data_IF_840136015495
#
_entry.id   IF_840136015495
#
_cell.length_a   1.000
_cell.length_b   1.000
_cell.length_c   1.000
_cell.angle_alpha   90.00
_cell.angle_beta   90.00
_cell.angle_gamma   90.00
#
_symmetry.space_group_name_H-M   'P 1'
#
loop_
_entity.id
_entity.type
_entity.pdbx_description
1 polymer ?
#
# COMPACT_ATOMS: atom_id res chain seq x y z
N UNK A 1 -12.75 4.89 -37.81
CA UNK A 1 -14.41 4.77 -36.53
C UNK A 1 -13.40 4.17 -35.42
N UNK A 2 -13.12 5.03 -33.91
CA UNK A 2 -12.30 5.50 -32.50
C UNK A 2 -12.07 4.24 -32.37
N UNK A 3 -11.13 4.59 -31.67
CA UNK A 3 -10.31 4.36 -30.12
C UNK A 3 -11.17 3.42 -29.28
N UNK A 4 -10.37 2.80 -28.76
CA UNK A 4 -10.47 2.53 -26.88
C UNK A 4 -9.40 1.88 -26.90
N UNK A 5 -8.39 2.50 -25.82
CA UNK A 5 -8.42 3.82 -24.55
C UNK A 5 -8.62 2.86 -23.68
N UNK A 6 -7.95 2.00 -23.05
CA UNK A 6 -7.94 1.47 -21.56
C UNK A 6 -6.49 1.47 -20.99
N UNK A 7 -6.36 2.50 -19.96
CA UNK A 7 -5.31 2.86 -19.29
C UNK A 7 -4.97 1.85 -18.45
N UNK A 8 -4.04 1.16 -18.54
CA UNK A 8 -3.88 0.56 -17.38
C UNK A 8 -3.26 0.93 -16.27
N UNK A 9 -3.60 2.06 -15.76
CA UNK A 9 -3.64 2.33 -14.37
C UNK A 9 -4.11 1.65 -13.57
N UNK A 10 -3.33 0.44 -13.21
CA UNK A 10 -2.91 -0.34 -11.90
C UNK A 10 -2.50 -0.17 -11.17
N UNK A 11 -2.99 0.87 -9.90
CA UNK A 11 -2.78 0.82 -8.42
C UNK A 11 -0.94 0.64 -8.23
N UNK A 12 -0.49 2.00 -8.29
CA UNK A 12 1.21 1.95 -7.55
C UNK A 12 0.51 2.01 -5.90
N UNK A 13 -0.40 2.38 -5.70
CA UNK A 13 -0.84 2.61 -4.20
C UNK A 13 -1.43 1.68 -3.73
N UNK A 14 -1.40 0.29 -4.03
CA UNK A 14 -1.72 -0.86 -2.94
C UNK A 14 -0.18 -1.71 -2.90
N UNK A 15 1.18 -1.50 -3.46
CA UNK A 15 2.17 -2.15 -3.33
C UNK A 15 2.54 -2.09 -2.07
N UNK A 16 2.10 -0.48 -1.45
CA UNK A 16 2.86 -0.32 -0.53
C UNK A 16 2.03 -0.26 0.84
N UNK A 17 0.94 -1.16 0.92
CA UNK A 17 0.93 -1.73 1.91
C UNK A 17 1.18 -3.07 2.71
N UNK A 18 1.40 -2.65 3.99
CA UNK A 18 2.29 -3.77 4.88
C UNK A 18 1.29 -5.09 4.73
N UNK A 19 -0.06 -5.58 4.81
CA UNK A 19 -0.65 -6.82 3.96
C UNK A 19 -0.04 -7.27 2.40
N UNK A 20 -0.20 -6.39 1.46
CA UNK A 20 -0.07 -6.75 0.03
C UNK A 20 1.61 -7.40 0.45
N UNK A 21 2.62 -6.26 0.96
CA UNK A 21 4.06 -6.45 0.73
C UNK A 21 4.29 -7.79 1.43
N UNK A 22 3.73 -8.15 2.51
CA UNK A 22 3.95 -9.50 3.27
C UNK A 22 3.36 -10.74 2.19
N UNK A 23 2.49 -10.41 1.42
CA UNK A 23 2.14 -11.33 0.62
C UNK A 23 2.73 -11.79 -0.91
N UNK A 24 3.29 -10.20 -0.95
CA UNK A 24 4.19 -10.31 -2.33
C UNK A 24 5.59 -11.39 -2.06
N UNK A 25 6.05 -10.97 -0.85
CA UNK A 25 7.34 -11.83 0.08
C UNK A 25 7.41 -12.62 0.51
N UNK A 26 6.29 -13.70 0.53
CA UNK A 26 5.78 -15.15 0.65
C UNK A 26 5.48 -15.11 2.09
N UNK A 27 5.52 -14.00 3.05
CA UNK A 27 5.56 -14.32 4.04
C UNK A 27 3.81 -14.47 4.70
N UNK A 28 3.23 -14.02 4.01
CA UNK A 28 1.60 -13.88 3.86
C UNK A 28 1.07 -14.73 3.15
N UNK A 29 -0.08 -15.73 3.40
CA UNK A 29 -0.99 -16.13 2.41
C UNK A 29 -1.76 -14.86 1.91
N UNK A 30 -2.65 -14.79 0.99
CA UNK A 30 -3.27 -13.89 0.45
C UNK A 30 -4.56 -14.63 1.22
N UNK A 31 -5.03 -15.68 1.33
CA UNK A 31 -6.34 -15.72 2.17
C UNK A 31 -6.38 -15.79 3.70
N UNK A 32 -4.92 -15.92 3.89
CA UNK A 32 -4.80 -15.25 5.62
C UNK A 32 -5.55 -13.60 5.38
N UNK A 33 -4.56 -12.80 4.76
CA UNK A 33 -4.79 -11.45 4.99
C UNK A 33 -6.47 -11.06 4.59
N UNK A 34 -7.12 -11.89 3.74
CA UNK A 34 -8.56 -11.15 3.21
C UNK A 34 -9.72 -11.79 4.40
N UNK A 35 -8.89 -13.05 5.28
CA UNK A 35 -9.52 -13.18 6.34
C UNK A 35 -9.57 -12.21 7.49
N UNK A 36 -8.17 -11.69 8.06
CA UNK A 36 -8.13 -10.95 9.07
C UNK A 36 -8.39 -9.58 8.67
N UNK A 37 -8.71 -8.86 7.62
CA UNK A 37 -9.16 -7.74 7.33
C UNK A 37 -10.57 -8.20 6.98
N UNK A 38 -11.43 -8.90 7.11
CA UNK A 38 -12.29 -9.27 7.21
C UNK A 38 -13.00 -8.83 9.06
N UNK A 39 -12.13 -9.79 9.48
CA UNK A 39 -12.31 -9.76 11.31
C UNK A 39 -11.65 -8.31 11.54
N UNK A 40 -11.03 -7.69 11.01
CA UNK A 40 -10.25 -6.25 11.55
C UNK A 40 -12.00 -5.55 11.55
N UNK A 41 -12.43 -5.45 10.15
CA UNK A 41 -13.81 -5.16 9.70
C UNK A 41 -14.87 -5.32 10.88
N UNK A 42 -14.79 -6.42 11.37
CA UNK A 42 -15.82 -7.13 12.26
C UNK A 42 -15.77 -6.53 13.23
N UNK A 43 -14.27 -6.51 13.83
CA UNK A 43 -14.11 -5.85 15.26
C UNK A 43 -14.37 -4.24 15.24
N UNK A 44 -14.00 -3.53 14.01
CA UNK A 44 -14.70 -1.51 14.17
C UNK A 44 -15.94 -1.86 13.48
N UNK A 45 -16.79 -2.96 13.71
CA UNK A 45 -18.13 -2.44 14.00
C UNK A 45 -19.03 -2.45 15.17
N UNK A 46 -17.87 -3.37 16.18
CA UNK A 46 -18.40 -3.37 17.88
C UNK A 46 -17.29 -2.60 18.55
N UNK A 47 -16.93 -1.60 17.38
CA UNK A 47 -15.66 -0.12 18.28
C UNK A 47 -14.90 -0.65 19.40
N UNK A 48 -14.03 -1.61 18.68
CA UNK A 48 -12.96 -2.29 18.75
C UNK A 48 -11.97 -1.95 17.39
N UNK A 49 -10.73 -1.58 17.73
CA UNK A 49 -10.36 -0.98 17.03
C UNK A 49 -8.15 -1.61 16.95
N UNK A 50 -8.45 -2.59 16.08
CA UNK A 50 -7.32 -3.83 16.37
C UNK A 50 -6.74 -2.96 15.02
N UNK A 51 -5.47 -2.96 14.95
CA UNK A 51 -4.86 -2.80 13.68
C UNK A 51 -4.21 -4.08 13.12
N UNK A 52 -3.80 -3.88 11.88
CA UNK A 52 -4.24 -5.29 11.13
C UNK A 52 -2.42 -6.19 11.56
N UNK A 53 -1.45 -5.48 11.88
CA UNK A 53 -0.30 -6.01 12.50
C UNK A 53 -0.34 -6.54 13.82
N UNK A 54 -1.18 -6.15 14.80
CA UNK A 54 -1.51 -6.76 16.08
C UNK A 54 -2.45 -8.04 15.66
N UNK A 55 -2.89 -8.02 14.59
CA UNK A 55 -4.32 -9.39 14.34
C UNK A 55 -3.39 -10.37 13.59
N UNK A 56 -2.03 -10.04 12.56
CA UNK A 56 -1.51 -10.66 12.23
C UNK A 56 -0.28 -11.49 13.34
N UNK A 57 0.02 -10.99 14.02
CA UNK A 57 0.32 -11.77 15.30
C UNK A 57 -0.01 -12.92 16.22
N UNK A 58 -1.30 -11.90 16.47
CA UNK A 58 -2.61 -12.43 17.44
C UNK A 58 -2.87 -14.31 16.61
N UNK A 59 -3.03 -14.07 16.22
CA UNK A 59 -3.69 -15.09 14.85
C UNK A 59 -2.47 -16.22 14.57
N UNK A 60 -1.37 -16.07 15.07
CA UNK A 60 -0.17 -16.52 14.49
C UNK A 60 0.08 -16.54 13.12
N UNK A 61 -0.78 -15.40 12.26
CA UNK A 61 -0.71 -15.78 11.07
C UNK A 61 1.40 -15.17 10.05
N UNK A 62 1.93 -14.10 11.07
CA UNK A 62 3.00 -14.14 11.10
C UNK A 62 3.70 -14.19 12.20
N UNK A 63 5.41 -13.83 12.70
CA UNK A 63 5.83 -13.40 13.53
C UNK A 63 5.95 -11.82 14.17
N UNK A 64 6.02 -10.80 15.74
CA UNK A 64 5.92 -9.89 15.44
C UNK A 64 7.37 -9.31 14.53
N UNK A 65 8.76 -9.67 14.43
CA UNK A 65 9.61 -9.54 13.66
C UNK A 65 9.37 -9.42 12.40
N UNK A 66 8.12 -9.76 11.46
CA UNK A 66 8.19 -10.06 10.40
C UNK A 66 6.93 -8.53 9.83
N UNK A 67 6.61 -8.51 10.77
CA UNK A 67 5.86 -7.52 10.92
C UNK A 67 6.77 -6.35 10.76
N UNK A 68 7.41 -6.36 12.30
CA UNK A 68 8.28 -4.80 12.16
C UNK A 68 9.19 -4.94 11.04
N UNK A 69 9.75 -5.74 10.06
CA UNK A 69 10.42 -5.81 9.04
C UNK A 69 9.43 -5.35 7.96
N UNK A 70 7.99 -5.28 7.72
CA UNK A 70 7.36 -4.95 6.38
C UNK A 70 7.26 -3.50 6.84
N UNK A 71 6.99 -2.99 8.35
CA UNK A 71 6.49 -1.79 8.46
C UNK A 71 7.90 -1.21 8.15
N UNK A 72 8.99 -1.54 8.61
CA UNK A 72 10.12 -0.70 8.12
C UNK A 72 10.64 -1.01 6.55
N UNK A 73 10.02 -1.29 5.63
CA UNK A 73 10.17 -1.87 4.66
C UNK A 73 9.11 -0.45 3.70
N UNK A 74 7.80 -0.68 4.31
CA UNK A 74 6.76 0.17 4.00
C UNK A 74 7.22 1.34 4.10
N UNK A 75 8.05 1.71 5.31
CA UNK A 75 8.75 3.11 5.40
C UNK A 75 9.06 3.69 4.13
N UNK A 76 10.37 3.19 3.43
CA UNK A 76 11.49 3.21 2.65
C UNK A 76 10.42 3.65 1.65
N UNK A 77 9.59 2.45 0.97
CA UNK A 77 8.83 2.57 0.15
C UNK A 77 7.90 3.72 -0.61
N UNK A 78 6.97 4.22 0.95
CA UNK A 78 6.46 5.68 0.76
C UNK A 78 7.19 6.98 0.48
N UNK A 79 8.71 6.72 1.23
CA UNK A 79 9.64 7.76 1.18
C UNK A 79 9.93 7.59 -0.40
N UNK A 80 9.87 6.67 -1.14
CA UNK A 80 10.15 6.70 -2.30
C UNK A 80 9.89 6.96 -3.49
N UNK A 81 8.37 6.71 -2.95
CA UNK A 81 7.09 7.41 -3.44
C UNK A 81 6.58 8.65 -3.72
N UNK A 82 6.96 9.26 -2.66
CA UNK A 82 7.00 10.89 -2.18
C UNK A 82 8.13 11.74 -3.25
N UNK A 83 9.50 10.78 -2.94
CA UNK A 83 10.44 11.52 -4.13
C UNK A 83 10.13 11.66 -5.79
N UNK A 84 9.49 10.75 -6.13
CA UNK A 84 9.24 10.35 -7.28
C UNK A 84 8.00 11.50 -7.68
N UNK A 85 7.01 11.44 -6.61
CA UNK A 85 5.84 12.48 -6.77
C UNK A 85 6.27 13.73 -7.25
N UNK A 86 7.37 14.43 -6.19
CA UNK A 86 7.96 15.29 -5.82
C UNK A 86 8.59 15.81 -7.15
N UNK A 87 9.21 15.46 -7.92
CA UNK A 87 9.94 15.29 -8.93
C UNK A 87 9.33 15.30 -10.59
N UNK A 88 8.09 14.07 -10.46
CA UNK A 88 6.77 14.62 -11.89
C UNK A 88 6.58 16.13 -11.41
N UNK A 89 5.95 16.63 -10.13
CA UNK A 89 5.57 18.15 -9.97
C UNK A 89 6.36 18.78 -10.52
N UNK A 90 7.38 19.22 -10.21
CA UNK A 90 8.84 19.65 -10.20
C UNK A 90 8.64 19.96 -12.21
N UNK A 91 8.52 19.09 -12.67
CA UNK A 91 8.61 18.66 -14.26
C UNK A 91 7.51 19.44 -14.95
N UNK A 92 6.60 19.48 -14.13
CA UNK A 92 4.95 19.92 -14.53
C UNK A 92 5.07 21.56 -14.60
N UNK A 93 5.66 21.71 -13.44
CA UNK A 93 6.14 23.69 -12.63
C UNK A 93 6.67 24.01 -14.13
N UNK A 94 7.98 23.52 -14.30
CA UNK A 94 8.80 24.25 -15.59
C UNK A 94 7.99 24.35 -16.77
N UNK A 95 7.23 23.42 -17.21
CA UNK A 95 6.56 22.79 -18.96
C UNK A 95 5.28 24.37 -18.63
N UNK A 96 4.63 24.47 -17.49
CA UNK A 96 3.21 25.18 -17.54
C UNK A 96 4.14 27.23 -17.54
N UNK A 97 5.69 27.03 -17.06
CA UNK A 97 6.40 28.71 -16.97
C UNK A 97 6.68 29.14 -18.72
N UNK A 98 7.17 28.21 -18.86
CA UNK A 98 7.67 28.31 -20.62
C UNK A 98 7.23 28.12 -21.88
N UNK A 99 5.33 28.71 -20.90
CA UNK A 99 4.34 28.99 -22.33
C UNK A 99 3.87 30.15 -21.84
N UNK A 100 3.79 31.19 -21.05
CA UNK A 100 3.40 32.67 -20.99
C UNK A 100 4.38 33.66 -22.16
N UNK A 101 3.79 33.99 -23.04
CA UNK A 101 3.72 34.88 -24.19
C UNK A 101 4.35 35.89 -23.36
#
# INVERSE_FOLDING_TARGET
MSQRGHTHSQSLSNSSRLGDLLVRRGQLRSYQLNFLLRLQQAYRAVARNFRLGELLVSHRAVELAVVEQGLALQKVYLRQETHELDEILSQFEEVTQTKKP
#
